data_IF_583567079539
#
_entry.id   IF_583567079539
#
_cell.length_a   1.000
_cell.length_b   1.000
_cell.length_c   1.000
_cell.angle_alpha   90.00
_cell.angle_beta   90.00
_cell.angle_gamma   90.00
#
_symmetry.space_group_name_H-M   'P 1'
#
loop_
_entity.id
_entity.type
_entity.pdbx_description
1 polymer ?
#
# COMPACT_ATOMS: atom_id res chain seq x y z
N UNK A 1 8.40 22.16 11.69
CA UNK A 1 9.46 20.98 11.65
C UNK A 1 8.93 19.61 11.40
N UNK A 2 7.79 19.14 11.79
CA UNK A 2 6.83 17.58 11.34
C UNK A 2 5.95 17.60 9.99
N UNK A 3 5.55 18.70 9.81
CA UNK A 3 5.24 18.96 8.26
C UNK A 3 6.00 19.26 7.35
N UNK A 4 7.11 20.01 7.84
CA UNK A 4 8.56 19.73 6.70
C UNK A 4 9.19 18.39 6.30
N UNK A 5 9.60 17.87 7.31
CA UNK A 5 10.30 16.43 7.12
C UNK A 5 9.01 15.42 6.64
N UNK A 6 7.83 15.75 6.51
CA UNK A 6 7.18 14.81 5.73
C UNK A 6 6.97 15.21 4.36
N UNK A 7 6.84 16.72 4.14
CA UNK A 7 7.31 16.69 2.67
C UNK A 7 8.59 16.59 2.29
N UNK A 8 9.31 17.00 3.16
CA UNK A 8 10.98 16.47 2.54
C UNK A 8 11.58 15.23 2.08
N UNK A 9 10.64 14.16 3.21
CA UNK A 9 10.58 12.67 2.50
C UNK A 9 10.05 12.45 1.35
N UNK A 10 8.48 12.79 0.68
CA UNK A 10 8.14 12.37 -0.54
C UNK A 10 8.98 13.46 -1.72
N UNK A 11 9.86 14.46 -1.40
CA UNK A 11 10.62 15.23 -2.29
C UNK A 11 11.58 14.37 -2.48
N UNK A 12 12.66 13.47 -1.89
CA UNK A 12 13.28 12.88 -1.80
C UNK A 12 13.18 11.65 -2.23
N UNK A 13 11.75 11.31 -2.69
CA UNK A 13 11.32 9.76 -3.09
C UNK A 13 10.09 9.91 -4.42
N UNK A 14 10.56 10.67 -5.27
CA UNK A 14 10.25 10.85 -6.24
C UNK A 14 9.86 9.82 -6.98
N UNK A 15 10.49 8.68 -7.08
CA UNK A 15 9.98 6.95 -7.75
C UNK A 15 9.12 6.37 -6.73
N UNK A 16 8.82 6.88 -5.64
CA UNK A 16 7.48 6.06 -4.67
C UNK A 16 6.74 7.06 -5.09
N UNK A 17 6.37 8.39 -4.78
CA UNK A 17 5.55 9.16 -4.33
C UNK A 17 5.10 10.66 -5.56
N UNK A 18 4.10 10.58 -5.67
CA UNK A 18 3.92 12.15 -5.86
C UNK A 18 3.09 12.92 -5.19
N UNK A 19 3.18 14.01 -5.19
CA UNK A 19 2.39 14.79 -4.20
C UNK A 19 2.12 16.18 -5.07
N UNK A 20 1.03 17.02 -4.40
CA UNK A 20 0.96 18.44 -4.68
C UNK A 20 0.19 19.09 -3.34
N UNK A 21 0.26 20.54 -3.12
CA UNK A 21 -1.25 21.08 -2.33
C UNK A 21 -2.37 21.11 -3.00
N UNK A 22 -3.54 20.67 -2.44
CA UNK A 22 -5.01 20.15 -2.77
C UNK A 22 -5.94 20.51 -1.78
N UNK A 23 -6.57 21.52 -1.85
CA UNK A 23 -7.58 21.27 -1.22
C UNK A 23 -8.70 19.97 -1.55
N UNK A 24 -9.20 19.51 0.15
CA UNK A 24 -10.41 18.45 -0.18
C UNK A 24 -11.41 18.60 0.44
N UNK A 25 -12.33 18.58 0.01
CA UNK A 25 -13.69 19.08 1.51
C UNK A 25 -13.42 20.13 2.05
N UNK A 26 -12.78 21.32 1.66
CA UNK A 26 -13.31 22.29 2.54
C UNK A 26 -11.65 22.65 3.18
N UNK A 27 -11.00 21.69 3.08
CA UNK A 27 -10.26 21.15 4.00
C UNK A 27 -8.68 21.51 3.20
N UNK A 28 -7.58 22.83 3.36
CA UNK A 28 -5.95 22.62 2.72
C UNK A 28 -5.23 21.56 3.14
N UNK A 29 -4.64 21.24 2.75
CA UNK A 29 -3.87 19.56 2.42
C UNK A 29 -2.43 19.27 1.65
N UNK A 30 -1.90 17.87 1.54
CA UNK A 30 -1.12 17.43 0.90
C UNK A 30 -1.84 16.43 0.34
N UNK A 31 -2.39 16.24 -0.80
CA UNK A 31 -2.49 14.61 -1.99
C UNK A 31 -1.07 14.54 -1.96
N UNK A 32 -1.26 13.30 -2.01
CA UNK A 32 0.33 12.09 -1.94
C UNK A 32 -0.28 10.94 -2.38
N UNK A 33 0.15 10.76 -3.61
CA UNK A 33 0.03 9.09 -4.46
C UNK A 33 1.27 8.62 -3.91
N UNK A 34 1.07 7.35 -4.30
CA UNK A 34 1.86 6.29 -4.07
C UNK A 34 2.02 5.76 -5.32
N UNK A 35 2.95 5.48 -5.96
CA UNK A 35 2.81 4.70 -7.57
C UNK A 35 2.99 3.55 -7.54
N UNK A 36 3.28 2.64 -6.36
CA UNK A 36 3.80 1.31 -6.62
C UNK A 36 2.18 0.27 -6.23
N UNK A 37 1.34 1.68 -5.53
CA UNK A 37 0.13 0.69 -5.04
C UNK A 37 -1.09 1.33 -5.48
N UNK A 38 -0.65 2.32 -6.71
CA UNK A 38 -1.61 3.40 -7.53
C UNK A 38 -2.83 4.05 -6.34
N UNK A 39 -2.56 4.13 -5.08
CA UNK A 39 -3.18 4.92 -4.50
C UNK A 39 -3.51 6.41 -4.35
N UNK A 40 -3.95 7.32 -3.55
CA UNK A 40 -4.19 9.00 -3.58
C UNK A 40 -5.10 9.34 -2.21
N UNK A 41 -3.78 9.73 -1.13
CA UNK A 41 -4.37 10.02 0.15
C UNK A 41 -3.98 11.45 0.66
N UNK A 42 -5.14 12.65 0.94
CA UNK A 42 -4.86 13.58 1.60
C UNK A 42 -4.81 13.87 2.77
N UNK A 43 -3.39 14.55 3.23
CA UNK A 43 -2.83 14.80 4.63
C UNK A 43 -3.75 16.17 5.02
N UNK A 44 -4.42 16.48 6.01
CA UNK A 44 -4.58 17.69 6.50
C UNK A 44 -3.07 18.38 7.34
N UNK A 45 -2.70 19.61 7.41
CA UNK A 45 -1.31 19.70 8.34
C UNK A 45 -1.53 19.28 9.38
N UNK A 46 -2.85 19.38 10.22
CA UNK A 46 -3.28 19.31 11.41
C UNK A 46 -2.88 17.80 11.70
N UNK A 47 -3.46 16.67 11.04
CA UNK A 47 -2.98 15.25 10.88
C UNK A 47 -1.43 14.83 11.19
N UNK A 48 -0.74 15.40 10.09
CA UNK A 48 0.42 15.22 9.75
C UNK A 48 1.53 15.49 11.03
N UNK A 49 1.21 17.35 11.89
CA UNK A 49 1.54 17.64 12.65
C UNK A 49 1.42 16.68 14.09
N UNK A 50 0.50 15.48 14.20
CA UNK A 50 -0.51 14.96 15.01
C UNK A 50 0.41 13.49 15.19
N UNK A 51 0.94 12.95 14.22
CA UNK A 51 1.76 11.63 13.93
C UNK A 51 2.70 11.64 13.25
N UNK A 52 3.39 10.72 13.45
CA UNK A 52 4.44 10.53 13.01
C UNK A 52 4.91 9.94 11.13
N UNK A 53 6.04 10.02 10.85
CA UNK A 53 6.54 9.94 9.52
C UNK A 53 6.19 8.72 9.25
N UNK A 54 6.22 7.47 9.66
CA UNK A 54 5.89 5.65 9.39
C UNK A 54 4.61 5.45 9.59
N UNK A 55 3.36 6.39 10.46
CA UNK A 55 2.47 6.13 10.67
C UNK A 55 1.51 7.00 9.25
N UNK A 56 2.32 8.07 8.55
CA UNK A 56 1.70 8.74 7.54
C UNK A 56 1.78 7.97 5.92
N UNK A 57 3.10 7.64 6.10
CA UNK A 57 3.40 6.62 4.91
C UNK A 57 2.60 5.25 5.09
N UNK A 58 2.26 5.00 6.49
CA UNK A 58 1.42 3.68 6.30
C UNK A 58 -0.06 3.69 5.86
N UNK A 59 -0.52 5.40 5.86
CA UNK A 59 -1.68 5.29 5.67
C UNK A 59 -1.87 5.57 3.84
N UNK A 60 -0.84 5.41 3.52
CA UNK A 60 -0.84 5.72 1.68
C UNK A 60 -0.83 4.68 0.93
N UNK A 61 -0.78 3.86 1.72
CA UNK A 61 -0.67 2.12 0.81
C UNK A 61 -1.76 1.63 0.66
N UNK A 62 -2.82 2.05 1.92
CA UNK A 62 -4.73 2.03 1.99
C UNK A 62 -5.12 0.89 2.46
N UNK A 63 -3.82 -0.17 3.02
CA UNK A 63 -3.84 -1.64 3.03
C UNK A 63 -3.73 -2.41 1.80
N UNK A 64 -3.42 -1.80 0.65
CA UNK A 64 -2.69 -2.46 -0.69
C UNK A 64 -1.32 -3.39 -0.63
N UNK A 65 -0.66 -2.67 0.40
CA UNK A 65 0.44 -4.06 0.83
C UNK A 65 0.21 -5.07 1.31
N UNK A 66 -0.47 -6.02 0.83
CA UNK A 66 -0.52 -7.55 0.93
C UNK A 66 0.16 -8.69 0.85
N UNK A 67 0.45 -9.47 1.38
CA UNK A 67 0.85 -10.61 1.35
C UNK A 67 -0.25 -12.16 1.03
N UNK A 68 0.07 -12.50 -0.38
CA UNK A 68 -0.75 -13.86 -0.57
C UNK A 68 -0.33 -15.28 0.17
N UNK A 69 -1.17 -15.57 0.47
CA UNK A 69 -0.78 -16.74 1.44
C UNK A 69 -2.16 -17.83 1.18
N UNK A 70 -1.11 -19.11 0.61
CA UNK A 70 -2.00 -20.23 0.43
C UNK A 70 -1.84 -21.78 0.88
N UNK A 71 -2.76 -22.79 1.57
CA UNK A 71 -2.16 -23.83 1.91
C UNK A 71 -1.71 -24.75 0.76
N UNK A 72 -0.67 -24.99 1.32
CA UNK A 72 0.52 -26.43 0.35
C UNK A 72 -0.33 -27.94 1.05
N UNK A 73 0.52 -28.99 1.22
CA UNK A 73 0.43 -30.29 1.74
C UNK A 73 1.15 -29.95 3.01
N UNK A 74 -0.43 -29.58 4.01
CA UNK A 74 -0.42 -29.59 5.37
C UNK A 74 0.22 -28.20 6.12
N UNK A 75 0.66 -27.04 5.76
CA UNK A 75 1.07 -25.91 6.00
C UNK A 75 0.68 -24.60 4.96
N UNK A 76 0.54 -23.36 5.84
CA UNK A 76 0.52 -22.05 4.83
C UNK A 76 1.72 -21.72 4.30
N UNK A 77 2.28 -21.13 3.02
CA UNK A 77 2.96 -20.65 2.73
C UNK A 77 2.70 -19.24 2.01
N UNK A 78 3.60 -18.44 2.19
CA UNK A 78 3.48 -17.33 1.31
C UNK A 78 4.18 -17.58 -0.09
N UNK A 79 2.58 -17.37 -1.52
CA UNK A 79 2.95 -17.72 -2.32
C UNK A 79 4.02 -16.43 -3.19
N UNK A 80 4.17 -15.45 -2.79
CA UNK A 80 5.59 -14.48 -3.63
C UNK A 80 6.88 -15.18 -3.12
N UNK A 81 7.10 -15.82 -2.58
CA UNK A 81 8.37 -17.44 -2.46
C UNK A 81 8.15 -18.42 -3.53
N UNK A 82 7.50 -18.64 -3.99
CA UNK A 82 7.29 -19.83 -4.71
C UNK A 82 7.86 -19.66 -6.28
N UNK A 83 8.77 -20.95 -6.67
CA UNK A 83 9.33 -21.36 -7.94
C UNK A 83 8.11 -20.75 -9.03
N UNK A 84 8.14 -21.07 -10.59
CA UNK A 84 7.48 -21.30 -11.61
C UNK A 84 6.50 -22.30 -11.45
N UNK A 85 7.07 -23.77 -11.21
CA UNK A 85 6.48 -25.18 -10.73
C UNK A 85 5.13 -25.11 -9.96
N UNK A 86 6.02 -24.42 -8.80
CA UNK A 86 4.38 -24.33 -7.52
C UNK A 86 3.69 -22.96 -8.24
N UNK A 87 3.87 -22.10 -9.11
CA UNK A 87 2.41 -21.01 -9.24
C UNK A 87 1.90 -21.87 -10.29
N UNK A 88 2.47 -23.17 -11.25
CA UNK A 88 1.35 -23.40 -11.84
C UNK A 88 0.43 -24.37 -11.02
N UNK A 89 0.87 -25.58 -10.59
CA UNK A 89 0.23 -25.98 -9.79
C UNK A 89 -0.64 -25.37 -8.52
N UNK A 90 -0.50 -24.17 -8.53
CA UNK A 90 -1.68 -23.60 -8.05
C UNK A 90 -2.93 -23.18 -8.92
N UNK A 91 -2.48 -22.74 -10.02
CA UNK A 91 -3.15 -22.36 -11.43
C UNK A 91 -3.89 -23.95 -11.61
N UNK A 92 -3.42 -24.54 -11.80
CA UNK A 92 -3.82 -26.21 -12.65
C UNK A 92 -4.79 -26.77 -11.20
N UNK A 93 -5.04 -26.29 -9.66
CA UNK A 93 -6.05 -26.54 -8.66
C UNK A 93 -7.70 -26.81 -9.11
N UNK A 94 -7.88 -27.78 -9.27
CA UNK A 94 -9.31 -27.96 -9.72
C UNK A 94 -10.41 -27.37 -8.21
N UNK A 95 -11.41 -26.06 -8.74
CA UNK A 95 -12.14 -25.25 -8.32
C UNK A 95 -13.66 -26.00 -8.51
N UNK A 96 -13.56 -27.02 -7.85
CA UNK A 96 -15.43 -27.24 -7.51
C UNK A 96 -16.06 -26.55 -6.69
N UNK A 97 -17.15 -26.03 -7.34
CA UNK A 97 -17.95 -25.02 -6.92
C UNK A 97 -19.36 -25.50 -5.64
N UNK A 98 -19.18 -24.98 -4.87
CA UNK A 98 -20.30 -25.44 -3.64
C UNK A 98 -21.51 -25.49 -4.53
N UNK A 99 -21.60 -26.90 -5.33
CA UNK A 99 -23.13 -26.71 -5.10
C UNK A 99 -23.45 -27.35 -7.06
N UNK A 100 -23.93 -28.69 -7.03
CA UNK A 100 -24.54 -29.57 -7.90
C UNK A 100 -24.99 -30.68 -6.91
#
# INVERSE_FOLDING_TARGET
MIVQEFVDYLVNHPDEFEWKEEECEGKTGFLVGHKRFETLTHFTPEVIGKHNLEFLLSQTIQGKDVEKITRVTGYFSKVSGWNKGKLGELKDRDRSGIGE
#
